data_IF_590846160762
#
_entry.id   IF_590846160762
#
_cell.length_a   1.000
_cell.length_b   1.000
_cell.length_c   1.000
_cell.angle_alpha   90.00
_cell.angle_beta   90.00
_cell.angle_gamma   90.00
#
_symmetry.space_group_name_H-M   'P 1'
#
loop_
_entity.id
_entity.type
_entity.pdbx_description
1 polymer ?
#
# COMPACT_ATOMS: atom_id res chain seq x y z
N UNK A 1 -86.62 -10.89 31.44
CA UNK A 1 -87.33 -11.53 30.31
C UNK A 1 -86.68 -11.51 28.89
N UNK A 2 -85.66 -12.26 28.51
CA UNK A 2 -85.68 -12.24 27.26
C UNK A 2 -85.21 -11.66 26.31
N UNK A 3 -84.24 -12.11 25.24
CA UNK A 3 -83.87 -12.77 24.27
C UNK A 3 -83.21 -12.29 23.39
N UNK A 4 -82.23 -13.27 22.79
CA UNK A 4 -81.32 -13.91 21.58
C UNK A 4 -80.61 -13.52 21.00
N UNK A 5 -79.14 -13.62 21.09
CA UNK A 5 -78.04 -14.08 20.42
C UNK A 5 -78.50 -14.02 18.83
N UNK A 6 -77.80 -13.40 18.30
CA UNK A 6 -77.24 -13.94 16.54
C UNK A 6 -76.14 -13.46 16.82
N UNK A 7 -75.44 -14.76 15.92
CA UNK A 7 -73.86 -14.56 15.35
C UNK A 7 -73.40 -14.13 13.80
N UNK A 8 -73.05 -13.20 13.75
CA UNK A 8 -73.10 -13.32 12.20
C UNK A 8 -71.16 -13.44 12.20
N UNK A 9 -70.38 -14.68 11.67
CA UNK A 9 -69.52 -14.32 10.98
C UNK A 9 -68.88 -14.14 9.88
N UNK A 10 -67.58 -12.88 10.00
CA UNK A 10 -67.47 -12.51 8.90
C UNK A 10 -66.09 -12.62 8.30
N UNK A 11 -65.69 -14.11 7.52
CA UNK A 11 -64.40 -14.25 7.17
C UNK A 11 -63.62 -13.07 6.28
N UNK A 12 -63.11 -12.03 6.88
CA UNK A 12 -62.55 -10.87 6.57
C UNK A 12 -60.66 -12.14 6.08
N UNK A 13 -60.89 -11.95 4.76
CA UNK A 13 -59.20 -12.17 4.17
C UNK A 13 -58.61 -11.12 4.14
N UNK A 14 -57.18 -11.12 5.30
CA UNK A 14 -56.44 -10.08 4.42
C UNK A 14 -55.65 -10.58 3.81
N UNK A 15 -55.42 -9.93 2.49
CA UNK A 15 -54.64 -9.95 1.66
C UNK A 15 -53.32 -9.76 1.69
N UNK A 16 -52.27 -10.15 2.54
CA UNK A 16 -51.04 -9.39 2.33
C UNK A 16 -49.77 -9.52 1.15
N UNK A 17 -49.86 -8.04 0.52
CA UNK A 17 -49.09 -8.00 -0.37
C UNK A 17 -47.49 -7.91 0.33
N UNK A 18 -46.62 -9.20 0.18
CA UNK A 18 -45.40 -8.89 0.64
C UNK A 18 -44.57 -7.71 -0.64
N UNK A 19 -44.86 -6.44 -0.62
CA UNK A 19 -43.73 -5.44 -1.56
C UNK A 19 -42.30 -6.51 -1.00
N UNK A 20 -41.91 -7.33 -1.87
CA UNK A 20 -40.43 -7.79 -2.17
C UNK A 20 -39.17 -6.39 -2.32
N UNK A 21 -38.85 -5.78 -1.58
CA UNK A 21 -38.28 -4.82 -2.16
C UNK A 21 -36.78 -5.81 -2.64
N UNK A 22 -36.38 -5.71 -4.06
CA UNK A 22 -34.90 -5.83 -4.42
C UNK A 22 -34.31 -5.62 -3.53
N UNK A 23 -33.59 -6.76 -2.43
CA UNK A 23 -32.44 -6.43 -2.05
C UNK A 23 -31.83 -6.21 -2.89
N UNK A 24 -31.12 -5.01 -3.05
CA UNK A 24 -29.74 -5.05 -4.39
C UNK A 24 -28.19 -5.51 -3.11
N UNK A 25 -27.92 -6.71 -3.69
CA UNK A 25 -27.19 -7.58 -3.04
C UNK A 25 -25.96 -6.65 -4.00
N UNK A 26 -25.67 -5.68 -3.61
CA UNK A 26 -24.67 -4.75 -3.86
C UNK A 26 -23.77 -4.41 -3.03
N UNK A 27 -22.66 -5.58 -3.24
CA UNK A 27 -21.17 -5.40 -2.01
C UNK A 27 -20.95 -5.24 -0.69
N UNK A 28 -20.90 -6.93 -0.40
CA UNK A 28 -20.34 -7.17 0.39
C UNK A 28 -19.40 -8.39 0.32
N UNK A 29 -18.35 -7.83 -0.79
CA UNK A 29 -17.45 -8.66 -1.35
C UNK A 29 -15.85 -7.31 -0.94
N UNK A 30 -15.88 -6.81 -0.11
CA UNK A 30 -14.55 -6.22 0.31
C UNK A 30 -14.17 -6.89 2.08
N UNK A 31 -14.44 -7.94 2.24
CA UNK A 31 -13.93 -8.73 3.82
C UNK A 31 -12.26 -8.46 3.58
N UNK A 32 -12.46 -7.23 3.78
CA UNK A 32 -10.86 -6.37 4.75
C UNK A 32 -10.43 -7.65 5.59
N UNK A 33 -9.48 -8.35 5.40
CA UNK A 33 -8.86 -9.27 6.20
C UNK A 33 -8.35 -8.30 7.58
N UNK A 34 -8.89 -8.61 9.13
CA UNK A 34 -8.33 -7.81 10.15
C UNK A 34 -6.88 -8.01 9.91
N UNK A 35 -6.42 -6.11 10.14
CA UNK A 35 -5.48 -6.22 9.92
C UNK A 35 -4.85 -5.50 8.77
N UNK A 36 -5.24 -5.33 7.67
CA UNK A 36 -4.83 -4.89 6.62
C UNK A 36 -5.31 -3.76 5.72
N UNK A 37 -4.67 -2.86 5.75
CA UNK A 37 -5.81 -1.15 6.16
C UNK A 37 -5.15 -0.82 4.72
N UNK A 38 -4.64 -1.18 3.30
CA UNK A 38 -4.45 -0.85 2.09
C UNK A 38 -5.43 0.19 1.69
N UNK A 39 -5.38 1.27 0.91
CA UNK A 39 -6.60 1.75 -0.04
C UNK A 39 -6.75 0.90 -0.93
N UNK A 40 -7.19 0.56 -1.74
CA UNK A 40 -7.29 0.09 -3.38
C UNK A 40 -8.19 1.23 -3.89
N UNK A 41 -7.19 2.56 -3.97
CA UNK A 41 -7.33 3.73 -5.18
C UNK A 41 -7.02 3.25 -6.51
N UNK A 42 -7.55 4.11 -7.42
CA UNK A 42 -7.19 4.40 -8.32
C UNK A 42 -5.95 5.62 -8.13
N UNK A 43 -4.82 5.18 -9.55
CA UNK A 43 -3.14 5.30 -9.66
C UNK A 43 -3.60 5.55 -11.16
N UNK A 44 -2.03 6.50 -11.68
CA UNK A 44 -1.75 6.60 -12.82
C UNK A 44 -0.20 6.27 -12.59
N UNK A 45 0.68 5.14 -13.43
CA UNK A 45 1.79 5.26 -13.37
C UNK A 45 2.42 5.92 -14.52
N UNK A 46 3.63 6.56 -14.47
CA UNK A 46 4.38 7.27 -15.53
C UNK A 46 4.57 6.44 -17.02
N UNK A 47 3.93 5.26 -17.00
CA UNK A 47 4.10 4.39 -18.38
C UNK A 47 2.36 4.38 -19.18
N UNK A 48 1.16 5.33 -18.47
CA UNK A 48 -0.18 6.26 -18.85
C UNK A 48 -1.04 4.68 -18.57
N UNK A 49 -0.56 4.01 -17.89
CA UNK A 49 -1.26 2.67 -17.36
C UNK A 49 -2.07 3.45 -15.99
N UNK A 50 -3.72 3.17 -15.89
CA UNK A 50 -4.76 3.26 -15.11
C UNK A 50 -4.33 1.81 -13.95
N UNK A 51 -4.42 2.06 -12.56
CA UNK A 51 -4.16 0.67 -11.51
C UNK A 51 -4.60 1.16 -10.62
N UNK A 52 -4.75 -0.26 -9.86
CA UNK A 52 -5.97 0.04 -8.47
C UNK A 52 -4.31 -0.31 -7.55
N UNK A 53 -3.81 0.81 -6.66
CA UNK A 53 -2.95 0.68 -5.69
C UNK A 53 -2.88 -0.98 -4.93
N UNK A 54 -3.51 -0.78 -4.84
CA UNK A 54 -3.43 -2.40 -3.69
C UNK A 54 -3.64 -3.98 -4.38
N UNK A 55 -4.55 -4.13 -5.66
CA UNK A 55 -5.10 -4.99 -6.53
C UNK A 55 -3.44 -5.36 -7.19
N UNK A 56 -3.20 -4.26 -8.08
CA UNK A 56 -2.44 -4.40 -9.22
C UNK A 56 -0.75 -3.89 -8.83
N UNK A 57 -0.75 -3.20 -7.37
CA UNK A 57 0.44 -2.81 -6.96
C UNK A 57 1.07 -3.91 -5.89
N UNK A 58 -0.09 -3.95 -4.89
CA UNK A 58 0.67 -4.57 -3.68
C UNK A 58 0.20 -5.97 -3.56
N UNK A 59 -0.45 -6.34 -3.89
CA UNK A 59 -1.09 -7.42 -4.06
C UNK A 59 -0.34 -8.92 -3.81
N UNK A 60 0.11 -9.59 -3.15
CA UNK A 60 1.18 -10.68 -3.48
C UNK A 60 2.41 -10.15 -3.78
N UNK A 61 2.98 -9.06 -3.69
CA UNK A 61 4.13 -8.56 -3.96
C UNK A 61 5.00 -8.38 -2.68
N UNK A 62 6.17 -8.32 -2.97
CA UNK A 62 7.45 -7.21 -2.37
C UNK A 62 7.48 -6.20 -3.12
N UNK A 63 7.14 -5.01 -1.80
CA UNK A 63 7.06 -3.32 -2.14
C UNK A 63 8.36 -2.59 -1.53
N UNK A 64 9.26 -1.69 -2.10
CA UNK A 64 9.85 -0.23 -1.59
C UNK A 64 9.37 0.32 -2.27
N UNK A 65 8.61 1.45 -1.28
CA UNK A 65 8.03 2.31 -1.87
C UNK A 65 8.05 3.61 -1.10
N UNK A 66 8.57 4.74 -2.02
CA UNK A 66 8.73 6.27 -1.07
C UNK A 66 7.75 7.45 -2.02
N UNK A 67 7.81 8.16 -1.02
CA UNK A 67 7.44 9.49 -1.78
C UNK A 67 8.32 10.36 -2.20
N UNK A 68 7.28 11.24 -3.60
CA UNK A 68 8.67 12.62 -3.91
C UNK A 68 8.34 13.03 -4.45
N UNK A 69 8.78 14.11 -5.25
CA UNK A 69 7.74 15.05 -6.19
C UNK A 69 9.18 15.50 -7.49
N UNK A 70 8.71 15.63 -8.85
CA UNK A 70 9.83 15.86 -9.44
C UNK A 70 10.18 16.81 -9.55
N UNK A 71 9.95 18.29 -9.44
CA UNK A 71 10.74 19.45 -8.78
C UNK A 71 11.32 19.32 -8.06
N UNK A 72 12.08 18.13 -7.33
CA UNK A 72 12.72 18.45 -5.96
C UNK A 72 13.99 18.63 -5.97
N UNK A 73 14.56 20.18 -5.68
CA UNK A 73 16.02 20.60 -6.00
C UNK A 73 16.69 19.78 -4.81
N UNK A 74 16.37 19.33 -3.66
CA UNK A 74 16.90 18.79 -2.60
C UNK A 74 17.17 17.25 -2.42
N UNK A 75 16.17 16.46 -1.32
CA UNK A 75 16.79 14.97 -1.42
C UNK A 75 16.28 14.20 -2.24
N UNK A 76 15.22 14.40 -3.29
CA UNK A 76 14.47 13.35 -4.37
C UNK A 76 15.68 12.90 -5.29
N UNK A 77 16.24 13.52 -5.64
CA UNK A 77 17.36 13.06 -6.66
C UNK A 77 17.96 12.08 -6.18
N UNK A 78 18.71 12.51 -4.70
CA UNK A 78 19.32 11.87 -4.36
C UNK A 78 18.76 10.73 -3.38
N UNK A 79 17.92 10.21 -3.26
CA UNK A 79 17.40 9.36 -2.82
C UNK A 79 16.98 8.64 -4.06
N UNK A 80 16.43 8.89 -5.50
CA UNK A 80 16.32 8.24 -6.95
C UNK A 80 17.81 7.85 -6.76
N UNK A 81 18.58 8.66 -7.08
CA UNK A 81 20.01 7.65 -7.05
C UNK A 81 20.59 6.69 -5.94
N UNK A 82 20.56 6.61 -5.29
CA UNK A 82 20.60 5.71 -4.32
C UNK A 82 19.46 4.85 -4.59
N UNK A 83 18.52 4.64 -4.72
CA UNK A 83 17.42 3.72 -4.62
C UNK A 83 17.85 3.19 -6.40
N UNK A 84 18.54 4.11 -7.38
CA UNK A 84 18.99 3.10 -8.56
C UNK A 84 19.82 2.20 -8.07
N UNK A 85 20.64 2.40 -7.20
CA UNK A 85 21.84 1.36 -6.63
C UNK A 85 21.28 0.12 -6.06
N UNK A 86 20.00 0.46 -5.20
CA UNK A 86 19.26 -0.57 -5.12
C UNK A 86 18.40 -1.39 -5.69
N UNK A 87 17.97 -1.04 -6.88
CA UNK A 87 17.54 -1.41 -7.92
C UNK A 87 18.37 -2.44 -9.10
N UNK A 88 19.85 -1.85 -9.14
CA UNK A 88 21.00 -2.69 -9.46
C UNK A 88 20.79 -4.13 -8.98
N UNK A 89 20.89 -3.64 -7.59
CA UNK A 89 21.67 -5.30 -6.74
C UNK A 89 20.60 -6.29 -6.64
N UNK A 90 19.50 -5.68 -6.89
CA UNK A 90 18.19 -7.07 -7.21
C UNK A 90 17.47 -7.03 -8.72
N UNK A 91 18.42 -6.77 -9.39
CA UNK A 91 17.69 -6.74 -10.84
C UNK A 91 17.51 -7.68 -11.35
N UNK A 92 18.00 -8.89 -10.78
CA UNK A 92 17.06 -10.18 -11.11
C UNK A 92 16.03 -10.78 -10.35
N UNK A 93 15.63 -9.89 -9.74
CA UNK A 93 13.97 -9.82 -8.55
C UNK A 93 13.03 -8.42 -9.02
N UNK A 94 13.89 -7.61 -9.45
CA UNK A 94 12.77 -6.27 -9.81
C UNK A 94 12.38 -6.64 -10.89
N UNK A 95 10.74 -6.47 -11.19
CA UNK A 95 9.98 -6.33 -11.95
C UNK A 95 9.09 -8.13 -12.29
N UNK A 96 10.03 -8.70 -11.28
CA UNK A 96 9.48 -10.37 -10.79
C UNK A 96 8.51 -10.34 -9.92
N UNK A 97 9.23 -10.26 -8.88
CA UNK A 97 8.52 -10.82 -7.44
C UNK A 97 8.45 -9.42 -6.29
N UNK A 98 9.69 -8.49 -6.76
CA UNK A 98 10.03 -7.57 -5.72
C UNK A 98 9.93 -6.05 -6.43
N UNK A 99 8.95 -5.34 -6.48
CA UNK A 99 8.59 -4.21 -7.29
C UNK A 99 8.79 -2.78 -6.49
N UNK A 100 9.31 -1.49 -7.23
CA UNK A 100 9.84 -0.43 -6.29
C UNK A 100 8.71 0.51 -7.02
N UNK A 101 8.27 1.69 -5.99
CA UNK A 101 7.28 2.87 -6.31
C UNK A 101 7.67 3.63 -5.72
N UNK A 102 7.89 5.03 -6.65
CA UNK A 102 7.76 6.13 -6.40
C UNK A 102 6.41 6.98 -6.72
N UNK A 103 5.74 7.48 -5.68
CA UNK A 103 4.18 8.02 -5.73
C UNK A 103 4.50 9.80 -5.43
N UNK A 104 4.11 10.58 -5.94
CA UNK A 104 4.47 12.09 -6.17
C UNK A 104 3.57 12.23 -4.84
N UNK A 105 3.82 13.29 -3.90
CA UNK A 105 2.81 14.63 -3.22
C UNK A 105 2.59 15.41 -4.01
N UNK A 106 2.52 15.90 -4.96
CA UNK A 106 2.45 16.80 -5.88
C UNK A 106 1.24 16.68 -7.21
N UNK A 107 0.48 15.69 -7.24
CA UNK A 107 -0.10 15.16 -8.44
C UNK A 107 -0.47 16.52 -9.25
N UNK A 108 -0.66 17.44 -8.61
CA UNK A 108 -1.40 18.62 -9.34
C UNK A 108 -0.48 19.30 -10.16
N UNK A 109 0.87 19.11 -10.32
CA UNK A 109 2.22 19.14 -10.88
C UNK A 109 2.92 18.30 -11.70
N UNK A 110 2.76 16.47 -11.12
CA UNK A 110 3.65 15.81 -11.54
C UNK A 110 2.65 14.67 -12.40
N UNK A 111 2.53 15.31 -13.38
CA UNK A 111 1.17 14.78 -14.49
C UNK A 111 2.09 13.32 -14.78
N UNK A 112 1.71 12.76 -15.57
CA UNK A 112 1.92 11.33 -16.49
C UNK A 112 3.54 11.55 -17.10
N UNK A 113 3.52 12.48 -17.49
CA UNK A 113 4.36 13.08 -18.66
C UNK A 113 5.79 13.19 -17.89
N UNK A 114 5.12 14.25 -16.70
CA UNK A 114 6.40 14.81 -16.03
C UNK A 114 7.08 13.98 -15.34
N UNK A 115 6.14 12.84 -14.62
CA UNK A 115 6.83 11.43 -14.49
C UNK A 115 7.67 10.70 -15.38
N UNK A 116 7.59 10.51 -16.10
CA UNK A 116 7.95 9.77 -17.18
C UNK A 116 9.71 10.36 -17.74
N UNK A 117 9.09 11.83 -17.92
CA UNK A 117 10.14 12.57 -17.84
C UNK A 117 11.56 12.22 -16.85
N UNK A 118 11.45 12.55 -15.75
CA UNK A 118 11.89 12.27 -14.57
C UNK A 118 12.34 11.08 -14.77
N UNK A 119 11.80 9.79 -14.92
CA UNK A 119 11.84 8.43 -14.81
C UNK A 119 13.16 8.34 -15.75
N UNK A 120 13.35 9.19 -17.11
CA UNK A 120 13.87 8.65 -18.00
C UNK A 120 15.52 9.12 -17.75
N UNK A 121 15.02 10.82 -17.48
CA UNK A 121 16.61 11.97 -16.96
C UNK A 121 17.18 10.73 -15.87
N UNK A 122 16.70 9.92 -14.69
CA UNK A 122 17.20 9.00 -14.14
C UNK A 122 17.54 7.63 -14.48
N UNK A 123 17.34 7.11 -15.44
CA UNK A 123 17.10 6.13 -16.39
C UNK A 123 16.99 5.19 -15.44
N UNK A 124 15.84 5.24 -15.26
CA UNK A 124 15.60 3.94 -14.82
C UNK A 124 14.72 2.61 -14.89
N UNK A 125 14.72 1.54 -14.40
CA UNK A 125 15.01 -0.08 -15.04
C UNK A 125 13.30 -0.48 -15.36
N UNK A 126 13.32 -1.24 -15.43
CA UNK A 126 11.82 -1.71 -15.77
C UNK A 126 11.74 -2.24 -14.43
N UNK A 127 10.42 -2.06 -13.81
CA UNK A 127 10.16 -3.19 -12.40
C UNK A 127 10.19 -1.84 -11.54
N UNK A 128 10.17 -0.43 -11.75
CA UNK A 128 10.17 0.43 -10.46
C UNK A 128 9.09 1.89 -11.39
N UNK A 129 7.99 2.01 -10.95
CA UNK A 129 7.19 2.57 -11.44
C UNK A 129 6.83 4.36 -10.36
N UNK A 130 6.82 5.43 -11.16
CA UNK A 130 6.83 6.83 -10.92
C UNK A 130 4.86 6.58 -11.43
N UNK A 131 4.38 7.04 -9.61
CA UNK A 131 2.92 7.15 -9.97
C UNK A 131 2.08 8.53 -9.25
N UNK A 132 1.06 8.78 -9.81
CA UNK A 132 0.57 10.13 -9.85
C UNK A 132 -0.97 9.83 -9.70
N UNK A 133 -2.14 10.65 -9.27
CA UNK A 133 -3.63 10.61 -9.24
C UNK A 133 -3.84 11.91 -9.04
N UNK A 134 -5.38 11.15 -8.10
CA UNK A 134 -6.41 12.70 -7.40
C UNK A 134 -5.70 12.61 -6.35
N UNK A 135 -5.22 14.44 -5.63
CA UNK A 135 -4.66 14.08 -4.42
C UNK A 135 -5.34 13.55 -3.26
N UNK A 136 -7.01 13.37 -3.11
CA UNK A 136 -7.48 12.28 -2.30
C UNK A 136 -6.94 11.06 -2.31
N UNK A 137 -6.38 10.43 -3.60
CA UNK A 137 -5.72 9.13 -3.57
C UNK A 137 -4.39 9.14 -3.39
N UNK A 138 -3.83 10.27 -3.22
CA UNK A 138 -2.40 10.18 -2.35
C UNK A 138 -2.46 9.94 -1.44
N UNK A 139 -3.34 10.86 -0.71
CA UNK A 139 -3.18 11.29 0.65
C UNK A 139 -3.79 9.89 1.44
N UNK A 140 -4.36 8.73 1.13
CA UNK A 140 -4.92 8.17 1.21
C UNK A 140 -3.81 6.84 1.58
N UNK A 141 -3.40 7.03 0.59
CA UNK A 141 -2.05 5.83 0.03
C UNK A 141 -0.73 6.56 0.88
N UNK A 142 -0.79 7.92 1.50
CA UNK A 142 0.59 8.53 2.13
C UNK A 142 0.03 7.76 3.32
N UNK A 143 -0.97 8.17 3.68
CA UNK A 143 -1.29 7.69 5.41
C UNK A 143 -1.37 6.21 5.38
N UNK A 144 -1.66 5.58 4.51
CA UNK A 144 -1.89 3.89 4.62
C UNK A 144 -0.32 3.49 5.08
N UNK A 145 0.60 4.02 4.55
CA UNK A 145 1.67 3.80 3.63
C UNK A 145 2.49 4.66 5.41
N UNK A 146 1.98 5.36 6.19
CA UNK A 146 2.27 5.90 7.23
C UNK A 146 3.66 6.86 6.89
N UNK A 147 3.73 7.23 5.79
CA UNK A 147 4.11 8.71 5.48
C UNK A 147 3.06 9.88 5.98
N UNK A 148 3.07 10.30 7.36
CA UNK A 148 2.13 11.58 8.14
C UNK A 148 3.43 11.89 9.37
N UNK A 149 2.63 13.25 9.28
CA UNK A 149 3.07 13.82 10.89
C UNK A 149 2.04 13.67 11.73
N UNK A 150 1.97 13.35 13.03
CA UNK A 150 0.70 13.48 13.99
C UNK A 150 0.61 14.88 14.04
N UNK A 151 1.47 16.03 13.87
CA UNK A 151 1.41 17.47 13.99
C UNK A 151 0.56 18.47 12.31
N UNK A 152 -0.65 18.45 12.63
CA UNK A 152 -1.21 18.68 10.87
C UNK A 152 -0.56 20.13 10.71
N UNK A 153 0.49 20.88 11.29
CA UNK A 153 1.21 21.86 10.87
C UNK A 153 2.50 21.48 10.10
N UNK A 154 2.92 20.34 10.51
CA UNK A 154 4.65 19.92 9.89
C UNK A 154 4.07 18.57 8.83
N UNK A 155 2.64 18.07 8.88
CA UNK A 155 2.51 17.23 8.03
C UNK A 155 1.85 18.03 6.53
N UNK A 156 1.67 19.65 7.02
CA UNK A 156 1.36 20.37 5.60
C UNK A 156 2.60 21.00 5.05
N UNK A 157 3.97 20.72 5.41
CA UNK A 157 5.19 20.65 5.00
C UNK A 157 5.88 19.92 4.27
N UNK A 158 5.66 19.92 2.55
CA UNK A 158 5.72 18.69 1.94
C UNK A 158 7.37 18.39 1.85
N UNK A 159 8.53 19.07 1.85
CA UNK A 159 9.53 18.51 2.29
C UNK A 159 10.08 17.55 3.73
N UNK A 160 8.44 17.05 4.73
CA UNK A 160 8.54 16.13 5.55
C UNK A 160 8.47 14.63 5.44
N UNK A 161 7.57 14.65 4.12
CA UNK A 161 7.37 13.46 3.64
C UNK A 161 8.37 12.61 3.07
N UNK A 162 9.23 13.22 2.59
CA UNK A 162 9.66 12.54 1.52
C UNK A 162 11.32 11.76 2.62
N UNK A 163 12.50 10.69 1.96
CA UNK A 163 13.47 10.65 2.85
C UNK A 163 13.18 9.40 3.57
N UNK A 164 12.43 8.91 3.39
CA UNK A 164 12.00 7.25 3.57
C UNK A 164 11.58 6.21 2.70
N UNK A 165 11.86 5.11 2.61
CA UNK A 165 11.35 3.65 2.02
C UNK A 165 10.23 3.16 2.73
N UNK A 166 9.17 2.70 2.70
CA UNK A 166 8.20 1.68 3.00
C UNK A 166 8.43 0.26 2.10
N UNK A 167 8.74 -0.84 3.33
CA UNK A 167 9.17 -2.13 2.21
C UNK A 167 8.06 -2.76 3.36
N UNK A 168 7.24 -3.75 2.24
CA UNK A 168 6.49 -5.14 2.56
C UNK A 168 6.55 -5.89 1.72
N UNK A 169 6.19 -6.78 2.41
CA UNK A 169 5.88 -7.99 1.74
C UNK A 169 4.22 -8.32 2.15
N UNK A 170 3.30 -8.15 1.10
CA UNK A 170 1.98 -8.41 1.13
C UNK A 170 1.35 -9.90 1.69
N UNK A 171 2.34 -10.73 1.20
CA UNK A 171 2.01 -12.00 1.30
C UNK A 171 2.37 -12.89 3.03
N UNK A 172 3.20 -12.41 3.52
CA UNK A 172 3.49 -12.29 4.87
C UNK A 172 2.97 -11.34 5.73
N UNK A 173 2.40 -10.16 4.78
CA UNK A 173 1.60 -9.07 6.18
C UNK A 173 3.01 -8.43 6.90
N UNK A 174 4.30 -8.49 6.34
CA UNK A 174 5.58 -8.09 6.88
C UNK A 174 5.91 -6.81 6.63
N UNK A 175 5.98 -5.66 7.01
CA UNK A 175 6.31 -4.15 6.76
C UNK A 175 7.46 -3.63 7.81
N UNK A 176 8.64 -3.22 6.75
CA UNK A 176 9.14 -2.11 7.56
C UNK A 176 9.57 -0.57 6.68
N UNK A 177 10.16 -0.29 7.70
CA UNK A 177 10.80 1.44 7.28
C UNK A 177 12.35 1.40 7.14
N UNK A 178 13.21 2.44 5.83
CA UNK A 178 14.21 2.68 6.32
C UNK A 178 14.74 3.75 6.00
N UNK A 179 15.08 4.74 6.05
CA UNK A 179 15.65 6.00 5.32
C UNK A 179 16.40 5.37 4.00
N UNK A 180 15.85 6.46 3.08
CA UNK A 180 15.72 6.49 1.50
C UNK A 180 17.29 6.45 1.35
N UNK A 181 18.13 7.24 1.64
CA UNK A 181 19.50 7.58 2.13
C UNK A 181 20.52 6.75 2.86
N UNK A 182 19.83 5.64 3.52
CA UNK A 182 20.56 4.96 4.05
C UNK A 182 21.68 4.05 3.01
N UNK A 183 22.46 3.27 3.35
CA UNK A 183 23.21 2.75 2.45
C UNK A 183 22.36 1.26 1.69
N UNK A 184 23.02 1.21 0.33
CA UNK A 184 22.01 0.47 -0.33
C UNK A 184 21.93 -0.70 0.16
N UNK A 185 22.90 -1.50 0.77
CA UNK A 185 23.28 -2.85 1.30
C UNK A 185 21.98 -2.82 2.31
N UNK A 186 21.93 -1.91 3.26
CA UNK A 186 20.72 -1.81 4.37
C UNK A 186 19.36 -1.79 3.87
N UNK A 187 19.10 -0.78 3.15
CA UNK A 187 17.71 -0.68 2.44
C UNK A 187 17.68 -2.38 1.48
N UNK A 188 18.16 -3.20 0.73
CA UNK A 188 18.59 -4.37 0.05
C UNK A 188 18.44 -5.54 0.99
N UNK A 189 19.03 -5.07 2.48
CA UNK A 189 19.11 -6.40 3.71
C UNK A 189 17.70 -5.91 4.43
N UNK A 190 17.03 -4.84 4.25
CA UNK A 190 15.52 -4.74 4.76
C UNK A 190 14.90 -4.90 3.71
N UNK A 191 14.62 -5.02 2.73
CA UNK A 191 13.87 -5.76 1.40
C UNK A 191 14.01 -7.55 1.82
N UNK A 192 15.36 -7.64 1.73
CA UNK A 192 15.26 -9.81 1.80
C UNK A 192 15.02 -9.82 3.38
N UNK A 193 14.74 -9.17 4.37
CA UNK A 193 14.26 -9.20 5.36
C UNK A 193 13.18 -9.46 5.82
N UNK A 194 12.20 -9.15 5.10
CA UNK A 194 10.46 -9.15 4.74
C UNK A 194 10.26 -10.45 3.99
N UNK A 195 11.01 -10.56 3.02
CA UNK A 195 11.48 -11.74 2.24
C UNK A 195 11.30 -13.11 2.74
N UNK A 196 11.82 -13.55 3.97
CA UNK A 196 11.85 -14.45 4.96
C UNK A 196 10.54 -15.00 5.17
N UNK A 197 10.27 -16.42 5.26
CA UNK A 197 9.16 -17.36 5.78
C UNK A 197 8.94 -16.81 7.34
N UNK A 198 7.99 -16.61 7.67
CA UNK A 198 7.97 -17.11 9.08
C UNK A 198 9.06 -18.08 10.29
N UNK A 199 8.72 -18.92 9.03
CA UNK A 199 9.36 -20.47 9.48
C UNK A 199 11.11 -20.03 9.42
N UNK A 200 11.63 -19.82 8.36
CA UNK A 200 12.79 -19.34 8.42
C UNK A 200 13.46 -18.36 9.33
N UNK A 201 12.57 -17.25 9.71
CA UNK A 201 13.04 -16.31 10.68
C UNK A 201 12.89 -16.94 12.57
N UNK A 202 12.13 -17.64 12.06
CA UNK A 202 12.51 -18.19 13.61
C UNK A 202 13.51 -19.76 13.57
N UNK A 203 14.24 -20.17 12.76
CA UNK A 203 15.38 -21.24 12.70
C UNK A 203 16.18 -20.41 12.94
N UNK A 204 16.22 -18.47 12.36
CA UNK A 204 17.85 -18.23 12.25
C UNK A 204 17.58 -17.79 14.22
N UNK A 205 16.62 -16.79 14.13
CA UNK A 205 16.25 -16.83 15.85
C UNK A 205 16.45 -17.85 16.84
N UNK A 206 16.35 -18.88 16.79
CA UNK A 206 16.46 -20.02 17.38
C UNK A 206 17.99 -20.42 17.41
N UNK A 207 18.35 -20.27 16.55
CA UNK A 207 20.18 -20.15 16.53
C UNK A 207 20.69 -19.11 17.16
N UNK A 208 20.46 -18.11 16.97
CA UNK A 208 20.83 -16.99 17.54
C UNK A 208 20.88 -17.27 19.35
N UNK A 209 19.97 -17.27 19.90
CA UNK A 209 19.99 -17.83 21.38
C UNK A 209 20.10 -19.18 21.52
N UNK A 210 20.52 -20.18 21.23
CA UNK A 210 21.59 -21.09 21.15
C UNK A 210 22.98 -21.00 21.22
N UNK A 211 23.24 -19.88 20.88
CA UNK A 211 25.16 -19.24 20.97
C UNK A 211 25.46 -19.55 22.23
N UNK A 212 26.05 -20.64 23.13
CA UNK A 212 26.83 -20.21 24.17
C UNK A 212 27.08 -19.45 24.25
N UNK A 213 26.75 -18.45 25.35
CA UNK A 213 27.55 -16.70 26.16
C UNK A 213 28.99 -17.34 26.48
N UNK A 214 29.30 -18.89 27.05
CA UNK A 214 30.79 -18.84 27.23
C UNK A 214 31.62 -19.41 25.83
N UNK A 215 31.62 -19.08 24.97
CA UNK A 215 32.60 -18.90 23.74
C UNK A 215 33.34 -17.77 23.65
N UNK A 216 33.35 -16.96 24.42
CA UNK A 216 34.25 -15.42 24.69
C UNK A 216 35.36 -15.88 25.68
N UNK A 217 36.72 -16.69 25.17
CA UNK A 217 38.16 -17.02 25.76
C UNK A 217 39.07 -16.45 24.74
#
# INVERSE_FOLDING_TARGET
>A
MNHRRHLFAGLGAASLYAFGLPASAETLATATRPGRRMPNVELKTHTGATVNFYDDLVRGKIVAINMMYADCEGICPLMTNNLLRVQERLAHRVGKDIFMYSITIRPEVDTVEHLADYAEMHSVNPGWLFLTGSQRSIDLVRFALGFYDPDPKVDKEINRHTGMVRIGNDVYDRWSMAPALAAPEQIVAAILHVDRSPATARRAGGAILQADPRSTV
#
